data_IF_830146852967
#
_entry.id   IF_830146852967
#
_cell.length_a   1.000
_cell.length_b   1.000
_cell.length_c   1.000
_cell.angle_alpha   90.00
_cell.angle_beta   90.00
_cell.angle_gamma   90.00
#
_symmetry.space_group_name_H-M   'P 1'
#
loop_
_entity.id
_entity.type
_entity.pdbx_description
1 polymer ?
#
# COMPACT_ATOMS: atom_id res chain seq x y z
N UNK A 1 -35.58 21.07 19.47
CA UNK A 1 -34.07 20.61 19.67
C UNK A 1 -33.21 21.87 20.01
N UNK A 2 -32.21 21.83 20.92
CA UNK A 2 -31.52 22.82 21.30
C UNK A 2 -30.04 22.89 19.35
N UNK A 3 -29.78 24.25 19.57
CA UNK A 3 -29.09 24.09 18.31
C UNK A 3 -27.85 23.31 18.61
N UNK A 4 -27.31 23.30 19.45
CA UNK A 4 -26.08 22.21 19.61
C UNK A 4 -26.50 20.95 19.63
N UNK A 5 -27.68 20.48 20.04
CA UNK A 5 -27.92 19.51 20.18
C UNK A 5 -28.09 18.50 18.55
N UNK A 6 -28.58 19.66 17.20
CA UNK A 6 -28.25 19.47 16.41
C UNK A 6 -27.41 19.31 15.34
N UNK A 7 -26.43 20.41 15.94
CA UNK A 7 -24.87 20.19 15.72
C UNK A 7 -24.39 18.90 15.97
N UNK A 8 -24.55 18.15 17.10
CA UNK A 8 -23.67 16.85 17.43
C UNK A 8 -24.54 15.60 16.50
N UNK A 9 -25.85 15.58 16.68
CA UNK A 9 -26.54 14.63 15.98
C UNK A 9 -25.99 14.87 14.47
N UNK A 10 -25.89 16.19 13.60
CA UNK A 10 -25.46 16.28 11.94
C UNK A 10 -23.93 15.39 12.01
N UNK A 11 -23.28 15.90 13.13
CA UNK A 11 -21.53 15.69 13.26
C UNK A 11 -21.65 14.05 13.37
N UNK A 12 -22.44 13.47 14.06
CA UNK A 12 -21.95 12.38 14.29
C UNK A 12 -22.95 11.54 13.27
N UNK A 13 -24.15 11.82 12.48
CA UNK A 13 -24.64 10.82 11.19
C UNK A 13 -23.25 11.39 10.47
N UNK A 14 -22.91 12.35 9.71
CA UNK A 14 -21.94 12.58 8.59
C UNK A 14 -20.46 11.29 9.33
N UNK A 15 -20.24 11.40 10.43
CA UNK A 15 -19.52 10.30 10.78
C UNK A 15 -19.51 9.19 10.11
N UNK A 16 -20.65 8.64 10.18
CA UNK A 16 -21.46 7.31 10.11
C UNK A 16 -21.37 6.95 8.18
N UNK A 17 -21.64 8.12 7.51
CA UNK A 17 -21.73 8.11 6.12
C UNK A 17 -20.20 7.65 5.61
N UNK A 18 -19.07 8.83 6.25
CA UNK A 18 -17.77 8.67 5.58
C UNK A 18 -17.11 7.25 5.74
N UNK A 19 -17.68 6.77 7.55
CA UNK A 19 -17.08 5.75 7.79
C UNK A 19 -17.71 4.49 7.03
N UNK A 20 -18.62 4.76 6.41
CA UNK A 20 -19.42 3.64 5.75
C UNK A 20 -18.96 3.45 3.99
N UNK A 21 -18.74 4.55 3.41
CA UNK A 21 -18.12 5.12 2.24
C UNK A 21 -16.34 4.31 2.27
N UNK A 22 -16.05 4.62 3.54
CA UNK A 22 -14.88 3.70 3.58
C UNK A 22 -15.12 2.47 3.75
N UNK A 23 -16.04 2.13 4.50
CA UNK A 23 -15.73 0.30 4.66
C UNK A 23 -16.52 -0.03 3.64
N UNK A 24 -17.61 0.30 2.54
CA UNK A 24 -17.72 -0.16 1.71
C UNK A 24 -16.88 -0.26 0.28
N UNK A 25 -15.48 1.32 0.19
CA UNK A 25 -14.27 1.08 -0.28
C UNK A 25 -13.48 -0.14 0.13
N UNK A 26 -13.24 -0.42 1.07
CA UNK A 26 -12.12 -0.95 1.63
C UNK A 26 -12.71 -2.63 1.57
N UNK A 27 -14.04 -3.08 1.50
CA UNK A 27 -15.01 -4.33 1.11
C UNK A 27 -14.74 -4.63 -0.44
N UNK A 28 -15.19 -3.59 -1.19
CA UNK A 28 -14.79 -3.59 -2.88
C UNK A 28 -12.73 -3.85 -3.10
N UNK A 29 -12.51 -3.88 -2.47
CA UNK A 29 -10.99 -4.39 -3.00
C UNK A 29 -10.50 -4.88 -1.89
N UNK A 30 -11.27 -5.77 -0.88
CA UNK A 30 -10.63 -6.62 0.10
C UNK A 30 -9.62 -6.04 1.01
N UNK A 31 -9.74 -4.83 1.17
CA UNK A 31 -8.79 -4.43 2.28
C UNK A 31 -9.19 -4.76 3.91
N UNK A 32 -8.27 -5.20 4.96
CA UNK A 32 -8.97 -5.51 6.06
C UNK A 32 -9.96 -4.33 7.19
N UNK A 33 -11.16 -4.55 6.56
CA UNK A 33 -11.44 -3.40 7.55
C UNK A 33 -11.88 -3.46 9.01
N UNK A 34 -12.04 -4.23 9.34
CA UNK A 34 -11.55 -4.57 10.97
C UNK A 34 -10.20 -3.74 11.72
N UNK A 35 -9.32 -4.25 11.01
CA UNK A 35 -7.99 -3.82 11.62
C UNK A 35 -8.21 -2.06 11.39
N UNK A 36 -8.70 -1.38 10.19
CA UNK A 36 -8.63 0.02 10.23
C UNK A 36 -10.18 0.63 10.57
N UNK A 37 -11.06 0.02 11.57
CA UNK A 37 -12.20 0.34 11.87
C UNK A 37 -12.03 1.75 12.62
N UNK A 38 -11.11 1.58 13.62
CA UNK A 38 -11.29 2.60 14.86
C UNK A 38 -10.33 3.96 14.31
N UNK A 39 -9.71 3.68 13.13
CA UNK A 39 -9.36 4.83 12.11
C UNK A 39 -9.93 5.68 11.50
N UNK A 40 -10.87 4.26 10.45
CA UNK A 40 -12.10 4.87 10.03
C UNK A 40 -12.90 6.02 10.30
N UNK A 41 -13.33 6.09 11.49
CA UNK A 41 -14.02 6.48 12.55
C UNK A 41 -13.74 7.71 13.01
N UNK A 42 -12.40 7.30 13.38
CA UNK A 42 -11.48 8.51 13.54
C UNK A 42 -11.67 9.96 12.21
N UNK A 43 -11.25 9.40 11.17
CA UNK A 43 -11.50 9.95 9.68
C UNK A 43 -12.60 10.68 9.56
N UNK A 44 -13.80 9.96 9.89
CA UNK A 44 -15.26 10.01 9.66
C UNK A 44 -15.68 11.26 10.33
N UNK A 45 -14.97 11.15 11.70
CA UNK A 45 -15.31 12.51 12.55
C UNK A 45 -14.79 13.66 12.20
N UNK A 46 -13.62 13.45 11.93
CA UNK A 46 -12.48 14.72 11.28
C UNK A 46 -13.14 15.46 10.08
N UNK A 47 -13.72 14.83 9.55
CA UNK A 47 -14.23 14.81 7.90
C UNK A 47 -15.75 15.34 7.89
N UNK A 48 -16.15 15.17 8.95
CA UNK A 48 -17.74 15.48 8.92
C UNK A 48 -17.86 16.66 9.81
N UNK A 49 -16.93 16.88 10.64
CA UNK A 49 -16.40 18.79 10.94
C UNK A 49 -16.49 19.57 9.90
N UNK A 50 -15.28 19.61 9.27
CA UNK A 50 -14.60 19.89 8.50
C UNK A 50 -15.96 20.05 7.32
N UNK A 51 -16.67 18.84 6.92
CA UNK A 51 -18.26 19.30 6.29
C UNK A 51 -18.83 20.14 6.67
N UNK A 52 -19.22 20.36 7.68
CA UNK A 52 -20.03 21.03 9.18
C UNK A 52 -20.06 22.65 8.95
N UNK A 53 -18.67 22.83 8.45
CA UNK A 53 -18.13 24.06 8.30
C UNK A 53 -18.24 24.77 7.15
N UNK A 54 -18.33 24.07 6.73
CA UNK A 54 -18.40 24.40 4.88
C UNK A 54 -19.60 24.95 4.64
N UNK A 55 -20.65 23.70 5.27
CA UNK A 55 -22.28 24.06 5.17
C UNK A 55 -22.79 25.14 5.80
N UNK A 56 -22.14 24.92 6.66
CA UNK A 56 -22.82 25.80 7.78
C UNK A 56 -22.39 27.40 8.26
N UNK A 57 -21.37 27.04 8.36
CA UNK A 57 -20.48 28.62 8.60
C UNK A 57 -19.90 29.42 7.34
N UNK A 58 -19.24 28.68 6.40
CA UNK A 58 -19.21 29.17 4.90
C UNK A 58 -19.67 29.28 4.00
N UNK A 59 -21.25 28.50 4.39
CA UNK A 59 -22.39 29.05 3.46
C UNK A 59 -21.84 28.31 1.20
N UNK A 60 -21.01 27.74 2.02
CA UNK A 60 -20.63 26.75 0.92
C UNK A 60 -20.90 25.73 0.29
N UNK A 61 -22.38 25.47 -0.25
CA UNK A 61 -23.52 24.38 -0.46
C UNK A 61 -22.58 23.79 -1.54
N UNK A 62 -22.96 22.16 -1.29
CA UNK A 62 -22.36 21.32 -2.11
C UNK A 62 -21.02 20.70 -2.63
N UNK A 63 -19.99 21.96 -2.03
CA UNK A 63 -18.99 22.04 -2.03
C UNK A 63 -18.25 21.26 -0.85
N UNK A 64 -19.21 21.05 0.23
CA UNK A 64 -18.20 20.53 1.47
C UNK A 64 -18.47 18.73 0.52
N UNK A 65 -19.21 18.13 -0.23
CA UNK A 65 -19.20 17.09 -0.77
C UNK A 65 -17.73 16.61 -1.84
N UNK A 66 -17.53 17.46 -2.67
CA UNK A 66 -16.24 17.53 -3.48
C UNK A 66 -15.15 17.89 -2.65
N UNK A 67 -14.89 18.36 -1.66
CA UNK A 67 -13.82 18.70 -0.51
C UNK A 67 -13.66 17.19 -0.19
N UNK A 68 -14.61 16.66 0.73
CA UNK A 68 -14.61 14.93 1.04
C UNK A 68 -13.95 14.26 0.05
N UNK A 69 -14.71 14.28 -1.28
CA UNK A 69 -14.04 13.43 -2.31
C UNK A 69 -12.58 13.64 -2.41
N UNK A 70 -11.77 14.95 -2.23
CA UNK A 70 -10.34 15.18 -2.28
C UNK A 70 -9.75 14.72 -1.31
N UNK A 71 -10.45 14.91 0.18
CA UNK A 71 -9.84 14.59 1.37
C UNK A 71 -9.91 12.86 1.46
N UNK A 72 -10.74 11.98 0.92
CA UNK A 72 -11.02 10.79 1.16
C UNK A 72 -9.52 10.28 -0.01
N UNK A 73 -9.40 10.36 -0.89
CA UNK A 73 -8.28 10.42 -1.52
C UNK A 73 -6.77 10.44 -1.37
N UNK A 74 -6.77 11.32 -0.39
CA UNK A 74 -5.66 11.92 0.16
C UNK A 74 -5.56 10.84 1.16
N UNK A 75 -6.40 10.97 1.99
CA UNK A 75 -6.62 10.05 2.99
C UNK A 75 -5.85 8.48 2.65
N UNK A 76 -6.42 7.78 1.34
CA UNK A 76 -6.14 6.62 0.88
C UNK A 76 -5.03 6.56 0.43
N UNK A 77 -4.30 7.70 -0.18
CA UNK A 77 -3.31 7.90 -0.62
C UNK A 77 -2.20 8.11 0.48
N UNK A 78 -2.16 9.01 0.98
CA UNK A 78 -1.32 9.75 2.68
C UNK A 78 -1.50 8.51 3.83
N UNK A 79 -2.31 8.06 4.26
CA UNK A 79 -2.84 7.77 5.28
C UNK A 79 -2.53 6.16 5.15
N UNK A 80 -3.30 5.63 4.41
CA UNK A 80 -3.69 4.34 3.91
C UNK A 80 -2.65 3.84 3.01
N UNK A 81 -1.65 4.69 2.26
CA UNK A 81 -0.53 3.96 1.45
C UNK A 81 -0.52 3.63 0.62
N UNK A 82 -1.70 3.90 -0.67
CA UNK A 82 -2.12 3.58 -1.29
C UNK A 82 -2.08 4.42 -2.77
N UNK A 83 -1.16 3.68 -3.94
CA UNK A 83 -1.08 4.45 -5.03
C UNK A 83 -1.88 5.26 -5.64
N UNK A 84 -1.67 6.69 -6.00
CA UNK A 84 -2.12 7.64 -6.98
C UNK A 84 -3.53 6.92 -7.86
N UNK A 85 -3.20 6.02 -8.77
CA UNK A 85 -4.05 5.71 -10.02
C UNK A 85 -5.13 4.73 -8.85
N UNK A 86 -4.23 3.76 -7.91
CA UNK A 86 -5.75 2.49 -7.33
C UNK A 86 -6.15 3.58 -6.19
N UNK A 87 -6.00 4.80 -5.34
CA UNK A 87 -6.42 5.03 -4.70
C UNK A 87 -7.59 6.44 -5.20
N UNK A 88 -7.99 6.08 -6.79
CA UNK A 88 -8.64 6.79 -7.27
C UNK A 88 -9.48 6.07 -7.72
N UNK A 89 -9.33 5.42 -8.14
CA UNK A 89 -10.29 3.74 -8.80
C UNK A 89 -10.97 3.90 -7.34
N UNK A 90 -10.23 3.22 -6.42
CA UNK A 90 -10.96 2.97 -4.88
C UNK A 90 -11.96 4.14 -4.25
N UNK A 91 -11.98 5.39 -4.35
CA UNK A 91 -12.64 6.46 -4.01
C UNK A 91 -13.38 6.43 -4.97
N UNK A 92 -13.48 6.32 -6.13
CA UNK A 92 -14.38 6.90 -7.08
C UNK A 92 -15.63 5.66 -7.39
N UNK A 93 -14.95 4.07 -6.97
CA UNK A 93 -16.22 3.05 -7.10
C UNK A 93 -16.90 3.13 -5.77
N UNK A 94 -15.98 3.47 -4.60
CA UNK A 94 -16.75 3.59 -3.13
C UNK A 94 -17.84 5.05 -3.28
N UNK A 95 -17.83 6.10 -3.77
CA UNK A 95 -18.54 7.17 -3.78
C UNK A 95 -19.44 6.93 -4.67
N UNK A 96 -19.32 6.31 -5.93
CA UNK A 96 -20.41 5.98 -6.88
C UNK A 96 -21.41 5.04 -6.28
N UNK A 97 -21.13 4.09 -5.29
CA UNK A 97 -22.04 3.07 -5.23
C UNK A 97 -22.71 3.90 -3.85
N UNK A 98 -22.07 4.65 -3.00
CA UNK A 98 -22.65 5.51 -1.91
C UNK A 98 -23.65 5.82 -2.41
N UNK A 99 -23.86 6.62 -3.52
CA UNK A 99 -24.40 7.95 -3.79
C UNK A 99 -25.43 7.27 -4.86
N UNK A 100 -25.91 5.99 -5.57
CA UNK A 100 -26.65 5.08 -5.78
C UNK A 100 -27.75 4.62 -4.71
N UNK A 101 -27.03 4.66 -3.42
CA UNK A 101 -27.57 3.83 -2.24
C UNK A 101 -28.51 5.16 -1.79
N UNK A 102 -27.65 6.38 -1.50
CA UNK A 102 -28.91 7.53 -0.76
C UNK A 102 -29.38 7.58 -1.97
N UNK A 103 -28.95 8.13 -3.39
CA UNK A 103 -30.71 8.32 -4.11
C UNK A 103 -31.65 7.16 -4.33
N UNK A 104 -31.52 6.01 -3.88
CA UNK A 104 -32.10 5.25 -4.01
C UNK A 104 -33.06 5.45 -2.51
N UNK A 105 -32.53 6.17 -1.09
CA UNK A 105 -32.94 5.97 -0.15
C UNK A 105 -33.77 7.32 -0.41
N UNK A 106 -33.62 8.30 -1.03
CA UNK A 106 -34.35 9.75 -1.07
C UNK A 106 -35.05 9.45 -2.09
N UNK A 107 -35.17 8.49 -3.22
CA UNK A 107 -36.62 8.21 -3.70
C UNK A 107 -37.34 7.77 -3.00
N UNK A 108 -37.08 6.38 -2.15
CA UNK A 108 -38.03 5.89 -1.48
C UNK A 108 -38.57 6.66 -0.35
N UNK A 109 -37.87 7.60 0.21
CA UNK A 109 -38.37 8.80 1.63
C UNK A 109 -39.43 9.80 0.98
N UNK A 110 -38.75 10.20 -0.37
CA UNK A 110 -40.03 11.18 -1.36
C UNK A 110 -41.15 10.19 -1.79
N UNK A 111 -41.00 9.22 -1.88
CA UNK A 111 -42.36 8.26 -2.25
C UNK A 111 -43.57 8.11 -1.34
N UNK A 112 -42.77 7.95 -0.26
CA UNK A 112 -43.58 8.43 1.14
C UNK A 112 -44.04 9.49 2.11
N UNK A 113 -43.90 10.55 1.29
CA UNK A 113 -43.79 11.84 1.57
C UNK A 113 -43.12 11.98 3.06
N UNK A 114 -41.94 11.38 3.23
CA UNK A 114 -40.88 11.77 4.51
C UNK A 114 -40.29 12.58 4.59
N UNK A 115 -39.79 13.31 2.92
CA UNK A 115 -38.63 13.78 2.58
C UNK A 115 -38.51 14.38 1.56
N UNK A 116 -38.23 16.10 1.08
CA UNK A 116 -38.38 16.87 -0.09
C UNK A 116 -36.48 16.88 -0.33
N UNK A 117 -36.60 16.99 -1.13
CA UNK A 117 -35.04 17.18 -2.15
C UNK A 117 -34.08 18.47 -1.98
N UNK A 118 -35.46 19.60 -1.42
CA UNK A 118 -34.75 20.81 -1.16
C UNK A 118 -33.95 20.82 0.27
N UNK A 119 -34.65 20.25 1.00
CA UNK A 119 -33.69 20.06 2.37
C UNK A 119 -32.21 19.38 2.46
N UNK A 120 -31.74 18.40 1.35
CA UNK A 120 -31.00 17.69 0.98
C UNK A 120 -29.82 18.70 1.39
N UNK A 121 -29.94 19.86 1.48
CA UNK A 121 -28.88 20.94 1.25
C UNK A 121 -28.58 21.49 2.57
N UNK A 122 -29.62 21.33 3.64
CA UNK A 122 -29.33 21.97 5.13
C UNK A 122 -28.58 20.59 6.02
N UNK A 123 -27.03 20.87 6.76
CA UNK A 123 -26.75 19.85 7.75
C UNK A 123 -27.62 19.53 8.61
N UNK A 124 -28.56 20.85 9.02
CA UNK A 124 -29.30 20.49 10.53
C UNK A 124 -30.76 20.01 10.03
N UNK A 125 -31.40 19.59 9.11
CA UNK A 125 -32.58 19.73 8.94
C UNK A 125 -33.21 18.02 9.40
N UNK A 126 -34.46 17.43 10.11
CA UNK A 126 -34.30 16.53 10.35
C UNK A 126 -34.74 15.66 9.16
N UNK A 127 -35.36 16.10 7.97
CA UNK A 127 -35.35 15.31 7.04
C UNK A 127 -33.84 14.75 6.48
N UNK A 128 -32.91 15.17 6.21
CA UNK A 128 -31.80 15.38 5.85
C UNK A 128 -31.38 14.11 7.14
N UNK A 129 -31.48 14.14 8.05
CA UNK A 129 -30.93 12.91 9.41
C UNK A 129 -31.11 11.59 9.15
N UNK A 130 -33.33 11.37 8.64
CA UNK A 130 -33.87 10.27 8.22
C UNK A 130 -32.99 9.89 6.86
N UNK A 131 -32.34 10.57 5.82
CA UNK A 131 -31.67 10.00 5.20
C UNK A 131 -30.56 9.48 5.11
N UNK A 132 -29.66 10.07 6.01
CA UNK A 132 -28.63 9.67 6.60
C UNK A 132 -28.60 8.44 6.86
N UNK A 133 -29.24 7.98 7.83
CA UNK A 133 -29.68 6.71 8.67
C UNK A 133 -30.54 5.87 8.12
N UNK A 134 -31.19 6.30 6.93
CA UNK A 134 -31.80 5.17 6.04
C UNK A 134 -30.63 4.32 5.16
N UNK A 135 -29.44 5.53 4.66
CA UNK A 135 -28.52 4.91 3.55
C UNK A 135 -27.26 4.73 4.08
N UNK A 136 -27.14 4.56 5.00
CA UNK A 136 -26.14 3.85 6.43
C UNK A 136 -26.95 2.63 6.87
N UNK A 137 -28.30 2.15 6.43
CA UNK A 137 -28.70 0.91 7.00
C UNK A 137 -28.39 0.29 5.71
N UNK A 138 -28.81 0.79 4.63
CA UNK A 138 -28.80 0.15 3.06
C UNK A 138 -26.90 0.09 2.77
N UNK A 139 -26.07 0.72 3.43
CA UNK A 139 -24.81 0.44 3.20
C UNK A 139 -24.51 -0.89 3.85
N UNK A 140 -25.03 -0.67 5.35
CA UNK A 140 -24.90 -2.02 6.06
C UNK A 140 -25.08 -2.97 5.42
N UNK A 141 -26.35 -3.20 4.73
CA UNK A 141 -26.93 -4.18 4.17
C UNK A 141 -25.89 -5.13 2.85
N UNK A 142 -25.54 -3.61 2.11
CA UNK A 142 -24.42 -3.99 1.08
C UNK A 142 -23.84 -4.26 1.23
N UNK A 143 -23.00 -3.80 2.53
CA UNK A 143 -21.56 -4.66 3.22
C UNK A 143 -21.14 -5.81 3.76
N UNK A 144 -23.01 -6.31 4.06
CA UNK A 144 -23.19 -7.82 4.57
C UNK A 144 -23.55 -8.41 3.48
N UNK A 145 -23.86 -8.18 2.52
CA UNK A 145 -24.30 -9.28 1.29
C UNK A 145 -22.67 -8.89 0.80
N UNK A 146 -21.91 -8.22 0.26
CA UNK A 146 -20.69 -7.97 -0.48
C UNK A 146 -19.60 -9.02 0.47
N UNK A 147 -19.60 -9.26 1.86
CA UNK A 147 -19.01 -9.83 3.12
C UNK A 147 -19.28 -11.40 2.67
N UNK A 148 -20.73 -11.97 2.93
CA UNK A 148 -21.52 -12.94 2.74
C UNK A 148 -20.67 -13.59 1.10
N UNK A 149 -21.13 -13.35 0.04
CA UNK A 149 -21.17 -13.20 -1.31
C UNK A 149 -19.43 -13.48 -1.38
N UNK A 150 -18.48 -13.15 -0.77
CA UNK A 150 -17.15 -12.94 -0.98
C UNK A 150 -16.81 -12.16 -2.22
N UNK A 151 -17.45 -10.79 -2.62
CA UNK A 151 -17.41 -10.06 -3.30
C UNK A 151 -16.26 -8.88 -2.92
N UNK A 152 -14.97 -9.00 -4.25
CA UNK A 152 -14.14 -8.04 -4.41
C UNK A 152 -13.13 -8.10 -4.94
N UNK A 153 -12.27 -7.20 -5.10
CA UNK A 153 -11.07 -7.25 -5.76
C UNK A 153 -10.10 -7.55 -5.15
N UNK A 154 -8.56 -7.96 -5.85
CA UNK A 154 -7.33 -8.15 -4.91
C UNK A 154 -6.25 -7.49 -5.61
N UNK A 155 -6.64 -7.06 -7.01
CA UNK A 155 -5.36 -6.25 -7.59
C UNK A 155 -4.79 -4.84 -7.29
N UNK A 156 -5.04 -4.14 -6.37
CA UNK A 156 -5.18 -3.01 -5.44
C UNK A 156 -3.79 -3.51 -4.83
N UNK A 157 -2.52 -2.81 -5.28
CA UNK A 157 -1.23 -3.58 -4.72
C UNK A 157 -1.16 -2.58 -3.25
N UNK A 158 -0.73 -3.14 -2.46
CA UNK A 158 -0.18 -3.08 -1.32
C UNK A 158 0.98 -1.54 -0.96
N UNK A 159 1.63 -1.95 -2.32
CA UNK A 159 3.01 -0.90 -2.09
C UNK A 159 2.76 0.42 -2.80
N UNK A 160 2.53 1.92 -2.03
CA UNK A 160 2.36 2.82 -2.73
C UNK A 160 3.13 3.15 -3.83
N UNK A 161 4.32 2.79 -4.53
CA UNK A 161 5.49 2.98 -5.34
C UNK A 161 4.87 2.09 -6.62
N UNK A 162 3.89 1.16 -6.88
CA UNK A 162 3.89 0.73 -7.57
C UNK A 162 3.65 1.58 -9.33
N UNK A 163 4.87 1.30 -10.47
CA UNK A 163 4.64 2.19 -11.59
C UNK A 163 3.01 1.49 -12.42
N UNK A 164 1.98 2.42 -12.38
CA UNK A 164 1.26 1.99 -12.93
C UNK A 164 1.73 1.91 -14.92
N UNK A 165 1.42 0.94 -15.04
CA UNK A 165 1.49 1.14 -16.79
C UNK A 165 0.60 1.52 -16.86
N UNK A 166 -0.16 2.80 -17.86
CA UNK A 166 -1.09 2.86 -18.41
C UNK A 166 -2.28 2.91 -19.83
N UNK A 167 -1.95 0.99 -20.01
CA UNK A 167 -2.00 0.69 -21.22
C UNK A 167 -3.13 -0.28 -20.54
N UNK A 168 -3.62 -0.96 -21.90
CA UNK A 168 -4.75 -1.73 -21.65
C UNK A 168 -6.17 -1.52 -20.89
N UNK A 169 -6.77 -2.80 -19.82
CA UNK A 169 -7.14 -2.30 -18.63
C UNK A 169 -7.31 -1.31 -17.87
N UNK A 170 -6.12 -0.82 -17.43
CA UNK A 170 -5.52 0.31 -16.96
C UNK A 170 -5.87 1.50 -17.48
N UNK A 171 -5.64 1.93 -18.49
CA UNK A 171 -6.44 2.84 -19.22
C UNK A 171 -8.00 3.25 -19.38
N UNK A 172 -8.94 1.59 -19.91
CA UNK A 172 -10.01 1.84 -19.45
C UNK A 172 -10.60 2.42 -18.25
N UNK A 173 -9.90 1.66 -17.49
CA UNK A 173 -10.03 2.11 -15.72
C UNK A 173 -10.34 3.43 -15.44
N UNK A 174 -9.23 3.92 -15.75
CA UNK A 174 -8.56 5.82 -15.66
C UNK A 174 -9.62 6.31 -16.57
N UNK A 175 -9.78 6.14 -17.59
CA UNK A 175 -11.28 6.97 -18.30
C UNK A 175 -12.21 7.13 -18.15
N UNK A 176 -12.96 5.48 -17.62
CA UNK A 176 -14.66 5.30 -17.23
C UNK A 176 -14.40 6.32 -15.45
N UNK A 177 -13.64 6.05 -14.92
CA UNK A 177 -13.27 6.62 -14.33
C UNK A 177 -13.44 8.56 -13.61
N UNK A 178 -12.27 8.89 -14.39
CA UNK A 178 -12.76 10.49 -14.68
C UNK A 178 -14.32 10.72 -15.12
N UNK A 179 -14.85 9.85 -16.28
CA UNK A 179 -16.19 10.18 -16.22
C UNK A 179 -17.12 9.49 -15.22
N UNK A 180 -17.06 9.10 -14.60
CA UNK A 180 -17.68 9.10 -13.50
C UNK A 180 -17.71 9.70 -11.89
N UNK A 181 -16.69 10.39 -12.25
CA UNK A 181 -16.13 11.42 -11.42
C UNK A 181 -17.00 12.78 -11.90
N UNK A 182 -16.74 13.23 -13.41
CA UNK A 182 -17.87 14.04 -13.67
C UNK A 182 -19.27 14.38 -14.00
N UNK A 183 -19.62 12.99 -13.61
CA UNK A 183 -21.34 12.28 -13.71
C UNK A 183 -21.48 12.98 -12.31
N UNK A 184 -20.85 12.55 -11.09
CA UNK A 184 -20.79 12.91 -9.65
C UNK A 184 -20.94 14.34 -9.71
N UNK A 185 -19.94 14.98 -10.12
CA UNK A 185 -19.69 16.19 -10.01
C UNK A 185 -21.12 16.73 -10.41
N UNK A 186 -21.75 17.01 -11.77
CA UNK A 186 -22.91 16.96 -12.77
C UNK A 186 -24.42 16.85 -11.68
N UNK A 187 -24.35 15.65 -10.73
CA UNK A 187 -25.52 14.76 -9.76
C UNK A 187 -25.07 16.17 -8.83
N UNK A 188 -24.20 16.47 -7.69
CA UNK A 188 -23.89 17.46 -7.14
C UNK A 188 -24.83 19.12 -7.77
N UNK A 189 -24.03 19.25 -8.58
CA UNK A 189 -24.75 20.55 -9.72
C UNK A 189 -25.99 20.16 -9.75
N UNK A 190 -26.80 19.57 -9.91
CA UNK A 190 -28.30 19.12 -10.22
C UNK A 190 -28.90 19.55 -8.60
N UNK A 191 -28.66 19.11 -7.60
CA UNK A 191 -29.17 19.19 -6.48
C UNK A 191 -28.87 20.48 -6.17
N UNK A 192 -27.49 21.12 -6.00
CA UNK A 192 -27.53 22.26 -5.45
C UNK A 192 -28.51 23.57 -6.47
N UNK A 193 -28.96 23.06 -7.65
CA UNK A 193 -29.54 24.49 -8.56
C UNK A 193 -31.12 23.79 -8.69
N UNK A 194 -31.18 22.77 -7.78
CA UNK A 194 -32.72 22.28 -7.66
C UNK A 194 -33.59 21.23 -8.79
N UNK A 195 -32.55 20.44 -9.58
CA UNK A 195 -32.58 20.03 -10.71
C UNK A 195 -33.05 18.76 -10.64
N UNK A 196 -34.18 18.38 -9.79
CA UNK A 196 -34.03 17.05 -9.48
C UNK A 196 -34.50 15.86 -10.72
N UNK A 197 -35.11 16.32 -11.72
CA UNK A 197 -35.10 15.20 -13.02
C UNK A 197 -33.63 15.15 -13.67
N UNK A 198 -32.65 16.16 -13.47
CA UNK A 198 -31.65 15.91 -13.91
C UNK A 198 -30.71 15.19 -12.75
N UNK A 199 -30.72 15.46 -11.83
CA UNK A 199 -30.20 14.39 -10.39
C UNK A 199 -30.56 13.15 -10.32
N UNK A 200 -31.75 12.62 -10.91
CA UNK A 200 -32.44 11.17 -11.03
C UNK A 200 -31.39 10.82 -12.39
N UNK A 201 -31.23 11.15 -13.48
CA UNK A 201 -30.98 10.77 -14.43
C UNK A 201 -29.11 10.61 -14.00
N UNK A 202 -28.36 11.37 -13.98
CA UNK A 202 -27.27 11.54 -13.77
C UNK A 202 -27.21 9.76 -12.78
N UNK A 203 -27.64 10.15 -11.94
CA UNK A 203 -27.73 8.83 -10.71
C UNK A 203 -27.54 7.27 -11.57
N UNK A 204 -29.10 7.22 -12.42
CA UNK A 204 -29.33 6.39 -13.63
C UNK A 204 -27.64 5.62 -13.90
N UNK A 205 -27.15 7.30 -14.68
CA UNK A 205 -26.10 6.93 -15.48
C UNK A 205 -24.53 6.47 -15.05
N UNK A 206 -24.97 7.20 -13.43
CA UNK A 206 -23.97 6.67 -12.39
C UNK A 206 -23.79 4.87 -12.02
N UNK A 207 -24.83 4.69 -12.05
CA UNK A 207 -25.09 2.79 -11.60
C UNK A 207 -24.89 2.38 -12.59
N UNK A 208 -25.02 2.99 -14.26
CA UNK A 208 -24.51 1.71 -15.72
C UNK A 208 -22.73 2.11 -15.39
N UNK A 209 -22.24 3.40 -15.46
CA UNK A 209 -20.84 3.56 -15.02
C UNK A 209 -20.12 2.60 -13.59
N UNK A 210 -21.18 2.46 -12.25
CA UNK A 210 -20.65 1.96 -11.30
C UNK A 210 -20.12 0.52 -12.12
N UNK A 211 -21.16 -0.05 -12.49
CA UNK A 211 -21.59 -1.37 -13.43
C UNK A 211 -20.56 -1.53 -14.30
N UNK A 212 -19.86 -0.97 -15.20
CA UNK A 212 -19.02 -1.00 -16.26
C UNK A 212 -17.55 -0.75 -15.50
N UNK A 213 -17.20 -0.34 -14.15
CA UNK A 213 -15.92 0.16 -13.41
C UNK A 213 -15.68 -1.16 -12.58
N UNK A 214 -17.01 -1.94 -12.32
CA UNK A 214 -16.70 -3.15 -11.80
C UNK A 214 -16.47 -4.45 -12.57
N UNK A 215 -17.37 -4.26 -13.81
CA UNK A 215 -16.72 -5.01 -14.51
C UNK A 215 -14.62 -4.95 -15.13
N UNK A 216 -14.91 -4.06 -15.53
CA UNK A 216 -13.64 -3.61 -15.73
C UNK A 216 -12.39 -4.18 -14.78
N UNK A 217 -13.04 -3.97 -13.71
CA UNK A 217 -11.61 -4.31 -12.38
C UNK A 217 -11.60 -6.03 -11.87
N UNK A 218 -12.77 -6.41 -12.67
CA UNK A 218 -12.82 -8.10 -13.01
C UNK A 218 -11.61 -8.34 -13.83
N UNK A 219 -12.05 -7.51 -15.36
CA UNK A 219 -10.76 -7.86 -16.15
C UNK A 219 -9.74 -7.73 -15.67
N UNK A 220 -9.09 -6.42 -14.70
CA UNK A 220 -8.26 -6.35 -14.31
C UNK A 220 -7.62 -7.46 -13.31
N UNK A 221 -8.41 -8.14 -12.51
CA UNK A 221 -8.11 -9.57 -11.83
C UNK A 221 -7.47 -10.36 -12.01
N UNK A 222 -7.89 -10.59 -13.60
CA UNK A 222 -7.78 -11.67 -14.80
C UNK A 222 -6.27 -11.30 -15.12
N UNK A 223 -6.04 -10.37 -15.36
CA UNK A 223 -4.65 -9.40 -16.44
C UNK A 223 -3.96 -10.10 -15.28
N UNK A 224 -3.55 -9.55 -13.90
CA UNK A 224 -2.87 -9.11 -13.29
C UNK A 224 -2.48 -11.22 -12.48
N UNK A 225 -3.57 -11.67 -12.45
CA UNK A 225 -3.32 -13.17 -12.13
C UNK A 225 -2.62 -14.09 -13.47
N UNK A 226 -2.81 -13.73 -14.65
CA UNK A 226 -2.68 -14.02 -15.97
C UNK A 226 -0.57 -13.61 -15.87
N UNK A 227 -0.24 -12.09 -15.60
CA UNK A 227 1.01 -11.98 -15.39
C UNK A 227 1.79 -12.33 -14.41
N UNK A 228 0.74 -12.57 -13.71
CA UNK A 228 1.45 -12.95 -11.87
C UNK A 228 2.08 -15.01 -12.65
N UNK A 229 0.88 -15.30 -13.15
CA UNK A 229 1.43 -16.69 -13.85
C UNK A 229 2.36 -16.83 -14.96
N UNK A 230 2.55 -15.54 -15.79
CA UNK A 230 3.71 -15.88 -16.45
C UNK A 230 4.95 -15.23 -16.05
N UNK A 231 5.43 -14.68 -15.49
CA UNK A 231 6.03 -14.59 -13.98
C UNK A 231 6.74 -16.03 -13.21
N UNK A 232 5.84 -16.37 -12.58
CA UNK A 232 5.97 -18.26 -11.91
C UNK A 232 6.50 -19.00 -12.91
N UNK A 233 7.21 -18.32 -14.18
CA UNK A 233 7.76 -19.41 -14.72
C UNK A 233 9.35 -19.38 -14.64
N UNK A 234 9.95 -20.30 -13.88
CA UNK A 234 11.28 -20.29 -12.58
C UNK A 234 12.26 -19.38 -13.41
N UNK A 235 12.63 -18.37 -11.95
CA UNK A 235 14.17 -18.30 -12.33
C UNK A 235 15.14 -18.78 -13.05
N UNK A 236 15.53 -18.50 -14.28
CA UNK A 236 17.03 -18.99 -14.79
C UNK A 236 17.92 -19.46 -13.58
N UNK A 237 18.09 -18.83 -12.48
CA UNK A 237 18.48 -18.93 -11.23
C UNK A 237 17.88 -20.34 -10.28
N UNK A 238 16.65 -20.75 -10.15
CA UNK A 238 16.02 -21.47 -9.75
C UNK A 238 16.26 -22.64 -10.39
N UNK A 239 16.34 -22.58 -11.85
CA UNK A 239 16.00 -23.91 -12.80
C UNK A 239 17.59 -24.59 -12.60
N UNK A 240 18.45 -23.36 -12.84
CA UNK A 240 20.23 -24.14 -12.44
C UNK A 240 20.15 -24.74 -11.20
N UNK A 241 19.93 -24.00 -9.70
CA UNK A 241 19.74 -24.82 -8.81
C UNK A 241 19.32 -25.79 -8.58
N UNK A 242 17.99 -25.94 -9.04
CA UNK A 242 17.36 -27.42 -9.29
C UNK A 242 18.10 -28.66 -9.69
N UNK A 243 18.88 -28.22 -10.95
CA UNK A 243 18.84 -29.12 -12.21
C UNK A 243 20.70 -29.58 -11.43
N UNK A 244 21.44 -28.98 -10.46
CA UNK A 244 22.66 -29.07 -10.00
C UNK A 244 22.53 -29.65 -8.63
N UNK A 245 21.36 -29.20 -8.32
CA UNK A 245 20.58 -30.33 -7.04
C UNK A 245 20.42 -31.71 -7.53
N UNK A 246 19.29 -31.93 -8.07
CA UNK A 246 19.27 -33.11 -8.65
C UNK A 246 20.22 -33.86 -9.22
N UNK A 247 21.23 -33.24 -9.74
CA UNK A 247 22.42 -33.90 -10.26
C UNK A 247 23.05 -34.94 -9.15
N UNK A 248 23.76 -33.71 -8.54
CA UNK A 248 24.70 -33.79 -6.96
C UNK A 248 23.87 -35.16 -6.28
N UNK A 249 22.39 -35.08 -6.59
CA UNK A 249 21.63 -36.22 -5.04
C UNK A 249 21.88 -37.59 -6.03
N UNK A 250 21.40 -37.29 -7.23
CA UNK A 250 21.79 -38.54 -8.14
C UNK A 250 23.22 -39.41 -8.05
N UNK A 251 24.11 -38.14 -8.01
CA UNK A 251 25.28 -39.03 -7.83
C UNK A 251 25.74 -39.23 -6.80
N UNK A 252 25.36 -38.78 -5.97
CA UNK A 252 26.22 -39.23 -4.30
C UNK A 252 25.70 -40.20 -4.15
N UNK A 253 26.67 -41.47 -3.35
CA UNK A 253 26.70 -42.75 -3.45
C UNK A 253 26.34 -42.54 -1.34
N UNK A 254 25.50 -43.26 -0.83
CA UNK A 254 24.82 -42.91 0.87
C UNK A 254 23.59 -42.25 1.06
N UNK A 255 23.25 -41.29 0.07
CA UNK A 255 22.11 -40.42 0.29
C UNK A 255 22.33 -39.50 1.13
N UNK A 256 23.51 -39.30 1.92
CA UNK A 256 23.34 -38.50 3.22
C UNK A 256 22.94 -37.33 3.54
N UNK A 257 22.71 -36.27 2.26
CA UNK A 257 22.10 -34.96 2.49
C UNK A 257 20.51 -35.35 1.28
N UNK A 258 19.49 -34.88 1.37
CA UNK A 258 18.53 -34.61 0.96
C UNK A 258 18.48 -33.55 -0.37
N UNK A 259 17.93 -34.05 -1.61
CA UNK A 259 17.63 -33.11 -2.90
C UNK A 259 17.39 -31.61 -1.96
N UNK A 260 16.42 -31.17 -1.60
CA UNK A 260 15.74 -30.16 -1.24
C UNK A 260 16.86 -29.03 0.38
N UNK A 261 17.58 -30.19 0.81
CA UNK A 261 18.74 -29.56 1.64
C UNK A 261 20.05 -29.05 1.18
N UNK A 262 20.38 -29.47 -0.62
CA UNK A 262 21.30 -29.30 -1.64
C UNK A 262 20.49 -27.95 -2.35
N UNK A 263 19.44 -27.80 -2.94
CA UNK A 263 18.55 -26.90 -3.53
C UNK A 263 18.79 -25.85 -2.17
N UNK A 264 18.39 -25.75 -1.16
CA UNK A 264 18.76 -24.40 -0.46
C UNK A 264 19.70 -24.07 -0.51
N UNK A 265 20.67 -24.93 0.07
CA UNK A 265 21.92 -24.45 -0.05
C UNK A 265 22.41 -23.67 -1.65
N UNK A 266 22.30 -24.36 -2.50
CA UNK A 266 22.36 -24.27 -3.83
C UNK A 266 21.78 -22.63 -3.86
N UNK A 267 20.58 -22.29 -3.91
CA UNK A 267 19.74 -21.11 -3.86
C UNK A 267 20.57 -19.50 -2.51
N UNK A 268 21.00 -20.21 -2.21
CA UNK A 268 21.80 -19.30 -1.35
C UNK A 268 23.13 -18.71 -1.80
N UNK A 269 23.62 -19.70 -2.10
CA UNK A 269 25.36 -19.70 -2.71
C UNK A 269 25.42 -19.16 -3.95
N UNK A 270 24.60 -19.51 -4.85
CA UNK A 270 24.30 -19.11 -6.07
C UNK A 270 24.30 -17.70 -6.16
N UNK A 271 23.54 -16.90 -5.81
CA UNK A 271 23.73 -15.68 -5.23
C UNK A 271 24.42 -14.97 -4.98
N UNK A 272 25.34 -15.07 -3.86
CA UNK A 272 26.05 -14.74 -3.79
C UNK A 272 27.49 -14.38 -3.87
N UNK A 273 27.70 -15.89 -5.28
CA UNK A 273 28.97 -15.54 -5.98
C UNK A 273 28.46 -14.98 -6.93
N UNK A 274 27.57 -14.74 -7.42
CA UNK A 274 27.17 -14.11 -8.44
C UNK A 274 27.40 -12.62 -8.48
N UNK A 275 27.05 -11.89 -7.33
CA UNK A 275 26.88 -10.85 -6.60
C UNK A 275 28.28 -10.64 -6.95
N UNK A 276 29.13 -11.59 -6.32
CA UNK A 276 31.17 -10.85 -5.70
C UNK A 276 31.45 -11.08 -7.31
N UNK A 277 30.94 -12.01 -8.05
CA UNK A 277 31.92 -11.74 -9.96
C UNK A 277 31.08 -10.45 -10.78
N UNK A 278 29.68 -9.79 -10.30
CA UNK A 278 29.12 -9.10 -10.99
C UNK A 278 29.99 -7.47 -10.63
N UNK A 279 29.99 -7.56 -8.88
CA UNK A 279 30.49 -6.34 -8.92
C UNK A 279 31.85 -6.00 -8.75
N UNK A 280 32.54 -7.21 -8.91
CA UNK A 280 34.46 -7.11 -9.47
C UNK A 280 34.37 -6.38 -10.95
N UNK A 281 33.59 -7.12 -11.61
CA UNK A 281 33.43 -6.81 -12.93
C UNK A 281 33.26 -5.44 -13.23
N UNK A 282 32.11 -5.27 -12.70
CA UNK A 282 31.59 -3.54 -12.59
C UNK A 282 32.83 -2.85 -12.29
N UNK A 283 33.51 -3.36 -11.00
CA UNK A 283 34.38 -2.46 -10.33
C UNK A 283 35.71 -2.37 -11.20
N UNK A 284 35.97 -2.94 -12.16
CA UNK A 284 36.90 -3.08 -13.13
C UNK A 284 36.43 -2.03 -14.26
N UNK A 285 35.28 -1.91 -14.87
CA UNK A 285 35.17 -1.42 -16.06
C UNK A 285 35.09 -0.16 -15.49
N UNK A 286 34.35 0.59 -14.01
CA UNK A 286 34.58 1.80 -13.80
C UNK A 286 35.41 2.31 -12.94
N UNK A 287 36.67 1.19 -12.87
CA UNK A 287 38.06 1.68 -12.48
C UNK A 287 38.30 2.14 -10.37
N UNK A 288 37.13 1.43 -9.94
CA UNK A 288 36.62 1.41 -8.74
C UNK A 288 36.35 0.51 -8.37
N UNK A 289 37.90 -0.27 -7.74
CA UNK A 289 38.29 -1.83 -7.98
C UNK A 289 38.03 -1.95 -6.64
N UNK A 290 39.00 -1.36 -5.96
CA UNK A 290 39.22 -1.10 -4.66
C UNK A 290 38.18 -0.98 -3.42
N UNK A 291 37.90 -0.06 -3.76
CA UNK A 291 36.13 0.71 -3.30
C UNK A 291 35.01 -0.56 -3.20
N UNK A 292 34.87 -1.39 -4.10
CA UNK A 292 34.04 -2.41 -4.19
C UNK A 292 34.69 -3.82 -3.44
N UNK A 293 35.56 -3.75 -3.28
CA UNK A 293 35.96 -4.61 -2.23
C UNK A 293 36.30 -4.81 -1.32
N UNK A 294 36.30 -3.34 -0.72
CA UNK A 294 36.10 -2.87 0.88
C UNK A 294 34.53 -2.98 0.73
N UNK A 295 33.73 -2.36 -0.11
CA UNK A 295 32.21 -2.72 0.27
C UNK A 295 32.10 -4.03 0.03
N UNK A 296 32.28 -4.57 -0.55
CA UNK A 296 31.72 -6.39 -0.72
C UNK A 296 32.13 -7.01 0.93
N UNK A 297 33.52 -6.57 1.36
CA UNK A 297 33.97 -7.01 2.86
C UNK A 297 32.77 -6.66 3.96
N UNK A 298 32.86 -5.60 3.89
CA UNK A 298 32.12 -4.59 4.53
C UNK A 298 30.51 -5.17 4.93
N UNK A 299 29.88 -5.04 3.85
CA UNK A 299 28.63 -5.35 3.11
C UNK A 299 28.43 -6.39 3.90
N UNK A 300 29.27 -7.93 3.26
CA UNK A 300 29.16 -9.35 4.14
C UNK A 300 29.45 -9.57 5.18
N UNK A 301 30.22 -9.04 6.35
CA UNK A 301 30.84 -9.29 7.66
C UNK A 301 29.46 -8.56 8.20
N UNK A 302 28.97 -7.41 8.11
CA UNK A 302 28.05 -6.36 8.71
C UNK A 302 26.32 -6.73 8.23
N UNK A 303 26.40 -7.84 7.18
CA UNK A 303 24.98 -8.35 7.03
C UNK A 303 25.03 -9.75 7.74
N UNK A 304 25.87 -10.77 7.93
CA UNK A 304 26.26 -11.62 8.40
C UNK A 304 25.94 -11.79 10.43
N UNK A 305 26.27 -10.96 10.48
CA UNK A 305 25.78 -10.45 12.30
C UNK A 305 24.83 -9.18 12.68
N UNK A 306 24.44 -8.81 11.47
CA UNK A 306 22.94 -7.92 11.34
C UNK A 306 21.64 -8.76 11.38
N UNK A 307 21.81 -9.70 10.18
CA UNK A 307 20.97 -10.18 8.89
C UNK A 307 20.66 -8.93 8.02
N UNK A 308 19.19 -8.97 7.43
CA UNK A 308 18.69 -8.09 6.51
C UNK A 308 17.80 -8.91 5.81
N UNK A 309 16.93 -8.07 5.30
CA UNK A 309 15.71 -8.85 4.23
C UNK A 309 16.40 -9.40 3.31
N UNK A 310 15.53 -10.90 3.15
CA UNK A 310 16.44 -11.55 2.06
C UNK A 310 15.05 -11.20 1.53
N UNK A 311 15.25 -11.49 -0.19
CA UNK A 311 14.46 -10.78 -1.39
C UNK A 311 13.11 -12.07 -1.51
N UNK A 312 12.00 -12.15 -2.27
CA UNK A 312 11.73 -13.00 -2.63
C UNK A 312 11.73 -13.81 -3.78
N UNK A 313 13.19 -13.51 -4.32
CA UNK A 313 14.07 -14.23 -5.56
C UNK A 313 15.45 -14.00 -5.31
N UNK A 314 15.59 -15.15 -6.07
CA UNK A 314 17.77 -15.02 -5.74
C UNK A 314 17.84 -13.67 -6.55
N UNK A 315 17.26 -13.79 -8.46
CA UNK A 315 17.81 -12.69 -8.94
C UNK A 315 17.29 -11.06 -8.42
N UNK A 316 16.83 -11.01 -7.53
CA UNK A 316 16.59 -9.45 -7.08
C UNK A 316 17.60 -9.42 -6.08
N UNK A 317 18.13 -10.67 -5.28
CA UNK A 317 18.81 -10.12 -4.26
C UNK A 317 20.49 -9.75 -5.01
N UNK A 318 20.66 -10.32 -6.20
CA UNK A 318 21.89 -10.08 -6.71
C UNK A 318 21.93 -8.47 -7.48
N UNK A 319 20.83 -7.81 -8.12
CA UNK A 319 20.72 -6.89 -7.92
C UNK A 319 20.86 -6.11 -7.24
N UNK A 320 19.86 -5.85 -6.42
CA UNK A 320 20.02 -5.05 -5.40
C UNK A 320 21.25 -5.32 -4.62
N UNK A 321 21.62 -5.94 -4.45
CA UNK A 321 23.09 -6.11 -3.55
C UNK A 321 24.62 -5.28 -4.57
N UNK A 322 23.88 -5.87 -5.40
CA UNK A 322 25.54 -5.22 -6.41
C UNK A 322 25.24 -3.70 -6.50
N UNK A 323 23.61 -3.19 -6.80
CA UNK A 323 23.48 -1.98 -6.66
C UNK A 323 24.23 -1.16 -5.10
N UNK A 324 23.91 -2.26 -4.02
CA UNK A 324 23.95 -1.25 -3.23
C UNK A 324 25.90 -1.43 -3.13
N UNK A 325 26.58 -2.16 -3.27
CA UNK A 325 27.98 -2.30 -3.52
C UNK A 325 28.49 -1.13 -4.12
N UNK A 326 27.88 -1.27 -5.56
CA UNK A 326 28.34 0.33 -6.74
C UNK A 326 28.25 1.33 -6.42
N UNK A 327 26.83 1.75 -6.06
CA UNK A 327 26.56 2.73 -5.17
C UNK A 327 27.38 3.38 -3.80
N UNK A 328 27.84 2.51 -3.18
CA UNK A 328 28.70 2.71 -1.76
C UNK A 328 30.15 2.78 -2.77
N UNK A 329 30.65 2.39 -3.61
CA UNK A 329 32.21 2.53 -4.10
C UNK A 329 31.84 4.08 -4.83
N UNK A 330 30.43 4.80 -5.03
CA UNK A 330 31.00 5.74 -6.24
C UNK A 330 30.39 6.87 -4.99
N UNK A 331 29.33 6.36 -4.33
CA UNK A 331 28.86 7.92 -3.59
C UNK A 331 30.20 8.05 -2.21
N UNK A 332 30.84 9.57 -2.31
CA UNK A 332 31.39 10.22 -0.76
C UNK A 332 30.77 10.72 -0.09
N UNK A 333 30.28 10.33 0.83
CA UNK A 333 29.42 11.79 2.06
C UNK A 333 30.52 12.75 1.81
N UNK A 334 30.13 13.98 2.27
CA UNK A 334 30.69 15.47 2.78
C UNK A 334 30.74 14.94 3.97
N UNK A 335 31.83 15.05 4.85
CA UNK A 335 32.53 15.08 6.21
C UNK A 335 31.96 15.74 6.74
N UNK A 336 30.79 16.84 6.84
CA UNK A 336 30.06 17.69 7.81
C UNK A 336 29.16 16.63 8.24
N UNK A 337 28.74 15.62 7.15
CA UNK A 337 27.22 14.55 7.43
C UNK A 337 27.67 13.54 8.21
N UNK A 338 29.07 13.01 7.79
CA UNK A 338 29.77 11.40 8.22
C UNK A 338 29.24 11.17 10.16
N UNK A 339 29.33 12.49 11.26
CA UNK A 339 28.57 11.96 12.33
C UNK A 339 27.15 11.30 12.19
N UNK A 340 26.40 12.37 11.45
CA UNK A 340 25.08 12.01 11.67
C UNK A 340 24.43 10.71 11.00
N UNK A 341 25.52 10.16 9.58
CA UNK A 341 24.83 9.11 8.83
C UNK A 341 25.56 7.98 9.89
N UNK A 342 27.10 8.07 10.74
CA UNK A 342 26.96 6.99 11.42
C UNK A 342 25.84 7.02 12.66
N UNK A 343 26.03 7.86 13.19
CA UNK A 343 24.86 7.87 14.37
C UNK A 343 23.53 6.85 13.68
N UNK A 344 22.92 7.65 12.96
CA UNK A 344 21.88 6.72 11.91
C UNK A 344 21.73 5.84 12.31
N UNK A 345 23.08 4.91 11.97
CA UNK A 345 23.12 3.72 11.80
C UNK A 345 23.48 2.79 12.83
N UNK A 346 23.86 3.81 13.65
CA UNK A 346 24.37 2.90 15.04
C UNK A 346 22.53 2.59 15.95
N UNK A 347 21.54 3.72 15.35
CA UNK A 347 20.24 3.72 15.83
C UNK A 347 19.05 2.70 15.09
N UNK A 348 19.78 2.83 14.10
CA UNK A 348 19.45 1.57 13.07
C UNK A 348 19.52 0.42 13.49
N UNK A 349 20.67 -0.35 13.64
CA UNK A 349 20.94 -1.18 14.34
C UNK A 349 20.71 -1.75 15.88
N UNK A 350 20.80 -0.82 16.44
CA UNK A 350 20.27 -1.12 18.17
C UNK A 350 18.40 -1.15 18.03
N UNK A 351 17.89 -0.86 17.00
CA UNK A 351 16.69 -1.34 17.16
C UNK A 351 16.24 -2.51 16.26
N UNK A 352 16.40 -2.36 15.22
CA UNK A 352 16.22 -3.82 14.26
C UNK A 352 17.74 -4.85 14.25
N UNK A 353 18.40 -5.08 14.56
CA UNK A 353 19.80 -5.95 14.47
C UNK A 353 19.07 -6.79 15.84
N UNK A 354 19.30 -7.72 15.76
CA UNK A 354 19.58 -8.93 14.55
C UNK A 354 18.46 -9.31 14.00
N UNK A 355 18.56 -9.12 12.74
CA UNK A 355 16.97 -9.30 11.62
C UNK A 355 16.80 -10.95 11.11
N UNK A 356 16.58 -12.25 11.99
CA UNK A 356 16.68 -13.85 12.08
C UNK A 356 15.90 -14.32 11.09
N UNK A 357 15.82 -14.79 10.28
CA UNK A 357 14.74 -15.39 9.32
C UNK A 357 13.42 -16.16 10.84
N UNK A 358 12.23 -16.20 10.32
CA UNK A 358 11.40 -16.54 11.36
C UNK A 358 10.83 -18.24 11.18
N UNK A 359 12.32 -19.00 10.57
CA UNK A 359 12.23 -20.32 10.58
C UNK A 359 13.34 -20.38 11.75
N UNK A 360 14.76 -19.39 12.22
CA UNK A 360 15.51 -20.06 13.06
C UNK A 360 14.97 -19.25 14.38
N UNK A 361 15.69 -20.40 15.45
CA UNK A 361 15.59 -20.13 16.91
C UNK A 361 16.69 -19.64 17.70
N UNK A 362 16.68 -18.13 17.90
CA UNK A 362 18.01 -17.82 18.33
C UNK A 362 17.51 -17.90 19.80
N UNK A 363 18.90 -18.00 20.73
CA UNK A 363 18.07 -17.91 22.42
C UNK A 363 18.71 -16.37 22.89
N UNK A 364 18.16 -15.56 23.87
CA UNK A 364 18.53 -14.25 23.89
C UNK A 364 19.82 -14.00 24.17
N UNK A 365 20.61 -14.81 24.59
CA UNK A 365 22.05 -14.62 24.56
C UNK A 365 22.99 -14.07 23.17
N UNK A 366 22.03 -14.94 22.57
CA UNK A 366 22.80 -14.89 20.98
C UNK A 366 22.23 -13.86 20.53
N UNK A 367 21.10 -13.15 20.29
CA UNK A 367 20.39 -12.26 20.08
C UNK A 367 21.63 -10.96 20.23
N UNK A 368 21.30 -11.00 21.43
CA UNK A 368 22.25 -9.92 22.07
C UNK A 368 24.14 -9.65 21.55
N UNK A 369 24.19 -10.82 21.82
CA UNK A 369 25.80 -10.94 20.85
C UNK A 369 25.82 -10.39 19.79
N UNK A 370 24.85 -10.96 18.80
CA UNK A 370 24.61 -10.37 17.48
C UNK A 370 24.75 -9.24 17.32
N UNK A 371 23.82 -8.55 18.09
CA UNK A 371 23.60 -7.11 17.71
C UNK A 371 24.67 -6.08 18.65
N UNK A 372 25.64 -6.57 19.70
CA UNK A 372 26.48 -5.69 20.28
C UNK A 372 27.82 -6.08 19.01
N UNK A 373 27.95 -7.25 18.37
CA UNK A 373 28.69 -7.29 17.67
C UNK A 373 28.55 -6.46 16.06
N UNK A 374 27.00 -6.07 15.79
CA UNK A 374 27.02 -5.34 14.69
C UNK A 374 27.16 -3.74 15.35
N UNK A 375 26.80 -3.31 16.26
CA UNK A 375 27.29 -1.91 16.47
C UNK A 375 28.78 -1.72 16.66
N UNK A 376 29.49 -2.60 17.13
CA UNK A 376 31.13 -2.81 17.34
C UNK A 376 31.90 -2.65 15.95
N UNK A 377 30.89 -3.43 14.71
CA UNK A 377 31.53 -3.51 13.55
C UNK A 377 31.02 -1.95 12.93
N UNK A 378 29.76 -1.53 12.53
CA UNK A 378 29.86 -0.30 12.35
C UNK A 378 30.79 1.09 12.95
N UNK A 379 31.18 0.82 14.24
CA UNK A 379 31.54 1.89 14.98
C UNK A 379 33.07 1.78 14.72
N UNK A 380 33.85 0.88 14.19
CA UNK A 380 35.19 0.39 13.75
C UNK A 380 35.33 0.92 12.47
N UNK A 381 34.22 0.29 11.47
CA UNK A 381 34.31 1.50 10.00
C UNK A 381 34.36 2.52 10.04
N UNK A 382 33.43 3.25 11.12
CA UNK A 382 33.85 4.75 11.30
C UNK A 382 34.55 4.95 11.72
N UNK A 383 35.74 4.78 12.93
CA UNK A 383 36.67 5.09 13.58
C UNK A 383 37.70 4.96 12.84
N UNK A 384 37.49 4.29 11.33
CA UNK A 384 38.87 4.03 10.20
C UNK A 384 38.68 4.73 9.46
N UNK A 385 37.64 5.82 9.61
CA UNK A 385 37.80 6.75 8.24
C UNK A 385 37.33 6.17 7.15
N UNK A 386 36.79 5.35 6.94
CA UNK A 386 36.44 5.10 5.11
C UNK A 386 35.12 5.53 5.07
N UNK A 387 34.97 5.88 4.34
CA UNK A 387 33.84 6.83 3.43
C UNK A 387 32.84 5.77 2.73
N UNK A 388 33.31 5.01 2.26
CA UNK A 388 33.12 3.62 1.35
C UNK A 388 32.34 2.54 3.09
N UNK A 389 33.20 2.64 3.82
CA UNK A 389 32.38 1.35 4.59
C UNK A 389 31.57 2.59 5.49
N UNK A 390 31.26 3.53 5.93
CA UNK A 390 30.31 4.01 6.20
C UNK A 390 28.92 4.48 5.25
N UNK A 391 29.06 4.49 3.99
CA UNK A 391 28.02 4.14 2.99
C UNK A 391 27.65 2.71 2.75
N UNK A 392 28.53 2.08 2.84
CA UNK A 392 28.01 0.61 2.58
C UNK A 392 26.92 -0.18 3.73
N UNK A 393 27.56 0.58 4.95
CA UNK A 393 26.89 0.28 5.91
C UNK A 393 25.68 0.90 6.47
N UNK A 394 25.58 2.30 5.95
CA UNK A 394 24.07 3.30 5.66
C UNK A 394 23.32 2.32 4.83
N UNK A 395 23.63 1.95 3.76
CA UNK A 395 22.62 1.00 2.70
C UNK A 395 22.23 -0.33 3.01
N UNK A 396 23.09 -0.56 3.94
CA UNK A 396 23.17 -2.22 3.88
C UNK A 396 21.99 -2.09 5.67
N UNK A 397 22.06 -1.26 6.39
CA UNK A 397 21.20 -0.87 7.62
C UNK A 397 19.73 -0.77 7.07
N UNK A 398 19.36 -0.06 5.85
CA UNK A 398 18.16 -0.26 4.90
C UNK A 398 17.45 -0.98 5.15
N UNK A 399 17.97 -2.29 4.62
CA UNK A 399 17.69 -3.64 4.44
C UNK A 399 17.15 -4.45 5.98
N UNK A 400 17.90 -3.76 7.21
CA UNK A 400 16.99 -4.70 8.23
C UNK A 400 15.75 -3.29 8.85
N UNK A 401 15.05 -2.38 8.05
CA UNK A 401 14.10 -1.92 8.45
C UNK A 401 13.27 -2.82 7.89
N UNK A 402 11.89 -3.10 9.09
CA UNK A 402 11.00 -4.09 8.83
C UNK A 402 10.27 -3.40 7.06
N UNK A 403 10.39 -4.02 6.10
CA UNK A 403 9.35 -4.14 5.04
C UNK A 403 8.13 -5.04 5.46
N UNK A 404 7.67 -4.19 5.68
CA UNK A 404 6.02 -4.88 6.42
C UNK A 404 5.33 -5.79 5.06
N UNK A 405 5.93 -6.96 5.96
CA UNK A 405 5.55 -8.04 5.23
C UNK A 405 3.66 -8.04 5.78
N UNK A 406 2.88 -7.31 4.83
CA UNK A 406 1.55 -7.88 5.10
C UNK A 406 1.30 -9.28 5.68
N UNK A 407 0.59 -10.31 6.28
CA UNK A 407 0.42 -11.55 6.51
C UNK A 407 -0.24 -11.87 5.58
N UNK A 408 -0.49 -12.06 4.14
CA UNK A 408 -1.06 -12.82 3.39
C UNK A 408 -1.92 -13.22 3.59
#
# INVERSE_FOLDING_TARGET
MTYWLSVVISIFLSTLEITMILSLTFRLFRFQTKIYYNSMVLIGLVLSYISYEIREEFHLQGWDTVVQCVLLFLILRFVYRVGFFYAGCMIIKGVALFTVLQAIAAFVLTTVKMYELDYAISALNVQAYILQILTVGLSLFILYVLRRLNIGFTYVPYSPREAVIFNGVNRKILIHAIFTFGIFLFSVFAVTTHNFTAFYCTVLIMLVMFVLLFRLSYEKEYEDESEEESRIQKSIIETIADSIARWIYLNNQGKHVSENVLRYFLLNTIPIIAIIIFSLLLGLIFQHTTEVLLSLIGLGILRFFSGGHHMSTPLQCIIVSTLIIMSSSLLVPPVLWQPYIWATIVIIVLIFSPSIPGDMKFSMRKKLVYKVLSILIVSFGYFIDSEVLLMTFMLQVCTLLPIIKIKK
#
